data_IF_772354357092
#
_entry.id   IF_772354357092
#
_cell.length_a   1.000
_cell.length_b   1.000
_cell.length_c   1.000
_cell.angle_alpha   90.00
_cell.angle_beta   90.00
_cell.angle_gamma   90.00
#
_symmetry.space_group_name_H-M   'P 1'
#
loop_
_entity.id
_entity.type
_entity.pdbx_description
1 polymer ?
#
# COMPACT_ATOMS: atom_id res chain seq x y z
N UNK A 1 -33.95 18.93 -15.58
CA UNK A 1 -34.20 18.56 -13.86
C UNK A 1 -33.18 17.12 -14.27
N UNK A 2 -32.05 16.65 -14.14
CA UNK A 2 -31.79 15.33 -13.96
C UNK A 2 -32.01 14.50 -12.95
N UNK A 3 -32.50 13.44 -13.27
CA UNK A 3 -33.52 12.63 -12.55
C UNK A 3 -32.21 11.57 -11.85
N UNK A 4 -32.01 12.14 -10.42
CA UNK A 4 -31.00 11.22 -9.30
C UNK A 4 -32.09 10.21 -9.00
N UNK A 5 -31.39 9.41 -8.38
CA UNK A 5 -31.51 8.05 -7.78
C UNK A 5 -30.62 8.30 -6.31
N UNK A 6 -31.30 8.20 -4.91
CA UNK A 6 -30.95 7.53 -3.79
C UNK A 6 -30.04 6.29 -4.01
N UNK A 7 -28.90 5.70 -3.80
CA UNK A 7 -28.53 4.89 -3.60
C UNK A 7 -27.45 4.44 -2.09
N UNK A 8 -27.82 3.29 -1.25
CA UNK A 8 -27.66 3.53 0.12
C UNK A 8 -26.56 2.06 -0.02
N UNK A 9 -25.54 1.74 0.58
CA UNK A 9 -24.76 0.85 1.15
C UNK A 9 -24.85 0.20 2.25
N UNK A 10 -25.19 -0.81 2.75
CA UNK A 10 -25.00 -1.34 4.62
C UNK A 10 -24.35 -2.73 3.90
N UNK A 11 -23.86 -2.95 4.97
CA UNK A 11 -23.23 -1.86 6.23
C UNK A 11 -22.69 -1.16 6.22
N UNK A 12 -21.62 -0.56 5.17
CA UNK A 12 -20.82 0.42 4.67
C UNK A 12 -21.40 2.09 5.53
N UNK A 13 -22.94 2.38 5.61
CA UNK A 13 -23.65 3.29 5.53
C UNK A 13 -23.29 4.23 4.72
N UNK A 14 -23.03 4.06 3.35
CA UNK A 14 -22.61 5.19 2.32
C UNK A 14 -23.62 5.54 1.51
N UNK A 15 -23.75 6.48 1.39
CA UNK A 15 -25.14 7.16 0.90
C UNK A 15 -24.32 7.65 -0.81
N UNK A 16 -25.17 7.73 -1.70
CA UNK A 16 -24.80 8.37 -2.91
C UNK A 16 -25.73 9.47 -3.72
N UNK A 17 -26.63 9.64 -4.78
CA UNK A 17 -27.05 9.97 -5.61
C UNK A 17 -26.19 9.91 -6.85
N UNK A 18 -26.98 9.11 -8.04
CA UNK A 18 -26.88 8.30 -9.13
C UNK A 18 -27.46 8.82 -9.85
N UNK A 19 -27.03 8.76 -11.26
CA UNK A 19 -27.99 8.66 -12.61
C UNK A 19 -28.55 7.38 -12.97
N UNK A 20 -29.95 7.19 -13.65
CA UNK A 20 -30.34 6.23 -14.00
C UNK A 20 -29.65 5.53 -15.15
N UNK A 21 -29.57 3.71 -14.77
CA UNK A 21 -29.29 3.24 -15.76
C UNK A 21 -27.65 2.50 -15.30
N UNK A 22 -27.12 3.53 -14.43
CA UNK A 22 -25.64 3.10 -14.08
C UNK A 22 -25.40 2.04 -12.69
N UNK A 23 -24.31 0.74 -13.20
CA UNK A 23 -24.72 -0.41 -12.81
C UNK A 23 -24.38 -0.68 -11.07
N UNK A 24 -24.35 -1.18 -10.35
CA UNK A 24 -24.33 -1.32 -8.75
C UNK A 24 -23.06 -1.37 -8.09
N UNK A 25 -22.75 -1.58 -9.89
CA UNK A 25 -21.12 -2.59 -9.39
C UNK A 25 -20.00 -1.08 -9.58
N UNK A 26 -20.32 -0.76 -10.55
CA UNK A 26 -19.61 0.94 -11.06
C UNK A 26 -19.49 2.25 -9.84
N UNK A 27 -21.10 2.28 -9.38
CA UNK A 27 -21.38 3.02 -8.08
C UNK A 27 -20.08 2.20 -7.31
N UNK A 28 -20.48 0.93 -6.67
CA UNK A 28 -19.13 0.53 -5.93
C UNK A 28 -18.25 1.01 -6.10
N UNK A 29 -17.89 0.81 -7.22
CA UNK A 29 -15.73 0.80 -7.34
C UNK A 29 -15.73 3.02 -7.35
N UNK A 30 -16.59 3.66 -7.67
CA UNK A 30 -16.68 5.24 -6.74
C UNK A 30 -16.43 5.27 -5.75
N UNK A 31 -17.06 4.33 -5.32
CA UNK A 31 -17.23 4.78 -3.53
C UNK A 31 -16.27 3.64 -3.14
N UNK A 32 -15.47 3.39 -3.36
CA UNK A 32 -14.13 2.30 -3.21
C UNK A 32 -15.23 1.32 -2.31
N UNK A 33 -16.39 0.96 -2.15
CA UNK A 33 -17.30 -0.08 -1.84
C UNK A 33 -16.61 -1.46 -1.75
N UNK A 34 -16.43 -2.25 -1.42
CA UNK A 34 -15.79 -3.70 -1.00
C UNK A 34 -16.74 -4.71 -2.25
N UNK A 35 -16.65 -4.28 -3.01
CA UNK A 35 -17.49 -5.29 -3.99
C UNK A 35 -16.79 -6.18 -4.56
N UNK A 36 -16.23 -7.25 -5.08
CA UNK A 36 -15.61 -8.30 -6.15
C UNK A 36 -16.10 -8.07 -7.38
N UNK A 37 -15.05 -8.08 -8.16
CA UNK A 37 -15.62 -7.37 -9.61
C UNK A 37 -14.42 -8.24 -10.55
N UNK A 38 -14.07 -9.53 -10.35
CA UNK A 38 -13.37 -10.27 -10.63
C UNK A 38 -13.44 -10.64 -12.51
N UNK A 39 -14.27 -11.02 -13.18
CA UNK A 39 -14.54 -11.10 -14.20
C UNK A 39 -14.79 -9.58 -15.08
N UNK A 40 -14.60 -8.26 -14.50
CA UNK A 40 -14.04 -7.29 -15.30
C UNK A 40 -16.20 -6.46 -15.43
N UNK A 41 -17.34 -7.26 -14.69
CA UNK A 41 -18.16 -7.06 -15.14
C UNK A 41 -18.84 -7.86 -15.91
N UNK A 42 -18.52 -8.83 -16.79
CA UNK A 42 -18.85 -9.77 -17.82
C UNK A 42 -20.12 -10.67 -17.28
N UNK A 43 -20.36 -10.47 -16.10
CA UNK A 43 -21.72 -11.44 -15.06
C UNK A 43 -20.86 -13.27 -15.36
N UNK A 44 -19.68 -13.55 -15.60
CA UNK A 44 -19.44 -14.68 -15.63
C UNK A 44 -19.07 -15.41 -14.23
N UNK A 45 -18.84 -14.72 -13.19
CA UNK A 45 -17.52 -15.43 -12.22
C UNK A 45 -19.19 -15.43 -10.79
N UNK A 46 -20.17 -14.61 -10.61
CA UNK A 46 -20.92 -14.62 -9.46
C UNK A 46 -20.43 -14.27 -8.38
N UNK A 47 -19.39 -13.45 -8.25
CA UNK A 47 -18.51 -12.91 -7.01
C UNK A 47 -18.94 -11.67 -6.34
N UNK A 48 -20.19 -11.17 -7.30
CA UNK A 48 -20.07 -9.42 -6.93
C UNK A 48 -22.10 -10.09 -6.60
N UNK A 49 -22.52 -10.84 -5.87
CA UNK A 49 -23.58 -11.08 -5.29
C UNK A 49 -23.74 -9.85 -4.33
N UNK A 50 -24.78 -9.01 -4.58
CA UNK A 50 -25.82 -8.27 -3.79
C UNK A 50 -27.05 -8.57 -3.55
N UNK A 51 -27.57 -8.35 -2.69
CA UNK A 51 -28.96 -8.05 -1.96
C UNK A 51 -29.40 -6.77 -2.11
N UNK A 52 -30.56 -6.49 -2.79
CA UNK A 52 -31.45 -5.12 -3.26
C UNK A 52 -32.63 -5.09 -2.69
N UNK A 53 -32.64 -3.60 -2.61
CA UNK A 53 -33.95 -3.51 -1.25
C UNK A 53 -34.83 -2.22 -1.72
N UNK A 54 -35.46 -2.06 -2.51
CA UNK A 54 -36.41 -2.80 -2.95
C UNK A 54 -36.01 -3.06 -4.70
N UNK A 55 -36.44 -4.32 -4.84
CA UNK A 55 -35.66 -5.47 -6.27
C UNK A 55 -36.93 -4.58 -7.18
N UNK A 56 -37.35 -3.52 -7.07
CA UNK A 56 -38.19 -3.24 -8.49
C UNK A 56 -37.13 -2.07 -9.34
N UNK A 57 -37.00 -1.41 -8.41
CA UNK A 57 -35.62 -0.45 -8.58
C UNK A 57 -34.34 -0.40 -9.06
N UNK A 58 -34.62 -1.95 -9.36
CA UNK A 58 -33.05 -2.12 -10.46
C UNK A 58 -33.44 -2.52 -11.62
N UNK A 59 -32.68 -2.77 -12.79
CA UNK A 59 -33.33 -4.04 -14.10
C UNK A 59 -33.96 -5.05 -13.79
N UNK A 60 -34.43 -5.83 -14.98
CA UNK A 60 -34.98 -7.14 -14.87
C UNK A 60 -33.69 -8.05 -14.76
N UNK A 61 -34.20 -9.21 -14.28
CA UNK A 61 -32.66 -10.28 -14.32
C UNK A 61 -32.29 -9.82 -15.95
N UNK A 62 -30.90 -10.33 -15.69
CA UNK A 62 -30.23 -10.39 -16.91
C UNK A 62 -29.97 -11.58 -17.10
N UNK A 63 -29.67 -12.07 -18.74
CA UNK A 63 -29.29 -13.82 -18.91
C UNK A 63 -28.14 -14.85 -18.22
N UNK A 64 -26.82 -13.74 -17.86
CA UNK A 64 -26.22 -14.18 -16.76
C UNK A 64 -26.32 -14.15 -15.69
N UNK A 65 -27.45 -13.27 -14.97
CA UNK A 65 -27.66 -13.62 -13.80
C UNK A 65 -28.71 -14.44 -13.54
N UNK A 66 -29.77 -15.11 -14.48
CA UNK A 66 -30.20 -16.11 -14.54
C UNK A 66 -29.57 -17.30 -14.39
N UNK A 67 -28.17 -17.51 -15.23
CA UNK A 67 -27.38 -18.67 -15.36
C UNK A 67 -26.57 -19.05 -14.08
N UNK A 68 -26.34 -17.67 -13.14
CA UNK A 68 -25.96 -17.64 -11.79
C UNK A 68 -26.31 -17.75 -10.85
N UNK A 69 -27.74 -17.10 -10.53
CA UNK A 69 -28.69 -17.37 -9.01
C UNK A 69 -29.61 -18.25 -9.74
N UNK A 70 -29.49 -18.91 -8.41
CA UNK A 70 -30.15 -19.90 -8.04
C UNK A 70 -32.06 -19.08 -7.49
N UNK A 71 -32.97 -19.89 -7.91
CA UNK A 71 -34.19 -19.23 -7.77
C UNK A 71 -34.94 -18.77 -6.60
N UNK A 72 -33.71 -19.51 -5.55
CA UNK A 72 -33.64 -19.05 -3.93
C UNK A 72 -33.17 -17.90 -3.96
N UNK A 73 -31.90 -17.86 -4.32
CA UNK A 73 -31.01 -16.47 -4.26
C UNK A 73 -32.13 -15.49 -5.11
N UNK A 74 -32.65 -15.62 -6.25
CA UNK A 74 -33.79 -14.84 -6.87
C UNK A 74 -34.69 -13.95 -6.13
N UNK A 75 -35.51 -14.98 -5.49
CA UNK A 75 -36.43 -14.93 -4.28
C UNK A 75 -36.25 -14.00 -3.20
N UNK A 76 -34.55 -14.13 -2.34
CA UNK A 76 -34.29 -13.49 -1.75
C UNK A 76 -33.69 -11.96 -1.98
N UNK A 77 -33.61 -11.61 -3.89
CA UNK A 77 -33.91 -10.42 -3.90
C UNK A 77 -32.16 -9.94 -4.07
N UNK A 78 -31.10 -11.59 -4.11
CA UNK A 78 -30.01 -11.36 -5.11
C UNK A 78 -29.82 -10.92 -6.04
N UNK A 79 -29.05 -10.29 -6.69
CA UNK A 79 -28.34 -9.57 -7.76
C UNK A 79 -27.20 -9.90 -7.90
N UNK A 80 -26.69 -9.61 -9.67
CA UNK A 80 -25.06 -9.32 -9.64
C UNK A 80 -24.81 -7.60 -9.89
N UNK A 81 -24.06 -7.13 -9.16
CA UNK A 81 -24.05 -5.85 -9.09
C UNK A 81 -23.48 -5.46 -10.39
N UNK A 82 -22.35 -5.82 -10.87
CA UNK A 82 -22.28 -5.42 -12.26
C UNK A 82 -22.95 -5.89 -13.41
N UNK A 83 -23.99 -6.26 -13.42
CA UNK A 83 -25.46 -6.49 -14.17
C UNK A 83 -26.50 -5.48 -13.86
N UNK A 84 -26.86 -5.60 -12.76
CA UNK A 84 -28.09 -4.67 -12.27
C UNK A 84 -27.87 -3.03 -12.45
N UNK A 85 -28.78 -2.63 -13.04
CA UNK A 85 -28.58 -1.34 -13.11
C UNK A 85 -29.44 -0.41 -12.45
N UNK A 86 -29.46 0.94 -11.40
CA UNK A 86 -30.43 1.20 -11.00
C UNK A 86 -31.65 1.86 -11.51
N UNK A 87 -32.71 2.10 -11.22
CA UNK A 87 -34.16 2.87 -11.84
C UNK A 87 -34.65 3.35 -11.39
N UNK A 88 -34.30 3.31 -9.75
CA UNK A 88 -35.01 4.24 -8.35
C UNK A 88 -34.37 3.86 -7.11
N UNK A 89 -34.76 4.50 -5.90
CA UNK A 89 -34.15 4.93 -5.17
C UNK A 89 -33.93 3.14 -4.16
N UNK A 90 -32.95 2.73 -3.45
CA UNK A 90 -32.08 1.84 -3.42
C UNK A 90 -31.20 1.30 -2.65
N UNK A 91 -31.53 0.50 -1.46
CA UNK A 91 -30.53 0.24 -0.32
C UNK A 91 -29.59 -1.33 -1.67
N UNK A 92 -28.32 -1.02 -0.88
CA UNK A 92 -27.69 -2.56 -1.52
C UNK A 92 -27.10 -2.83 -0.53
N UNK A 93 -27.30 -4.49 0.29
CA UNK A 93 -26.72 -4.90 1.19
C UNK A 93 -25.59 -5.85 0.71
N UNK A 94 -24.47 -5.92 1.29
CA UNK A 94 -23.22 -6.74 0.99
C UNK A 94 -22.93 -7.87 1.73
N UNK A 95 -23.38 -9.15 1.38
CA UNK A 95 -23.31 -10.61 2.51
C UNK A 95 -21.78 -10.17 3.16
N UNK A 96 -21.72 -10.65 4.65
CA UNK A 96 -20.69 -10.71 5.39
C UNK A 96 -19.58 -11.84 4.66
N UNK A 97 -19.84 -12.77 3.63
CA UNK A 97 -19.02 -13.86 3.40
C UNK A 97 -18.74 -12.84 2.22
N UNK A 98 -18.73 -12.47 1.38
CA UNK A 98 -18.37 -11.54 0.00
C UNK A 98 -16.98 -10.28 0.94
N UNK A 99 -17.24 -10.27 2.32
CA UNK A 99 -16.41 -9.61 2.62
C UNK A 99 -14.83 -9.71 2.85
N UNK A 100 -13.85 -9.40 1.96
CA UNK A 100 -12.17 -9.75 2.20
C UNK A 100 -11.71 -10.64 3.67
N UNK A 101 -11.99 -10.87 4.37
CA UNK A 101 -11.76 -11.07 5.73
C UNK A 101 -11.21 -12.16 6.15
N UNK A 102 -11.50 -13.08 5.15
CA UNK A 102 -11.17 -14.74 5.85
C UNK A 102 -9.81 -15.25 5.30
N UNK A 103 -9.32 -14.52 3.89
CA UNK A 103 -7.92 -15.14 3.45
C UNK A 103 -6.75 -14.83 3.35
N UNK A 104 -6.94 -13.69 4.47
CA UNK A 104 -5.04 -13.61 4.72
C UNK A 104 -4.85 -14.25 6.04
N UNK A 105 -5.37 -14.96 6.72
CA UNK A 105 -4.64 -15.68 7.90
C UNK A 105 -3.70 -16.68 7.42
N UNK A 106 -2.48 -16.49 8.37
CA UNK A 106 -1.53 -17.99 7.99
C UNK A 106 -0.36 -17.30 7.28
N UNK A 107 0.08 -16.00 6.61
CA UNK A 107 0.77 -15.35 5.86
C UNK A 107 1.51 -14.47 6.40
N UNK A 108 1.44 -14.63 8.08
CA UNK A 108 2.06 -13.70 9.06
C UNK A 108 3.35 -15.02 9.81
N UNK A 109 3.98 -15.75 9.58
CA UNK A 109 4.15 -17.20 10.02
C UNK A 109 5.76 -17.05 9.95
N UNK A 110 6.38 -15.97 9.22
CA UNK A 110 8.16 -15.64 9.67
C UNK A 110 7.89 -15.16 10.96
N UNK A 111 8.45 -16.09 11.99
CA UNK A 111 9.27 -15.15 13.20
C UNK A 111 10.55 -15.57 13.23
N UNK A 112 11.67 -14.84 14.74
CA UNK A 112 12.38 -15.17 14.96
C UNK A 112 13.71 -14.24 14.24
N UNK A 113 14.80 -14.57 14.56
CA UNK A 113 16.22 -14.16 14.10
C UNK A 113 16.65 -14.48 13.10
N UNK A 114 17.00 -13.39 12.26
CA UNK A 114 17.75 -14.05 11.02
C UNK A 114 19.12 -13.07 10.59
N UNK A 115 20.25 -13.56 10.11
CA UNK A 115 21.58 -13.20 9.62
C UNK A 115 21.13 -11.70 9.31
N UNK A 116 21.75 -10.84 9.43
CA UNK A 116 21.95 -9.09 9.10
C UNK A 116 22.84 -8.72 8.11
N UNK A 117 22.64 -8.30 6.64
CA UNK A 117 23.17 -7.99 5.86
C UNK A 117 22.16 -6.50 5.50
N UNK A 118 22.28 -5.68 5.97
CA UNK A 118 21.33 -4.72 5.82
C UNK A 118 21.79 -3.39 4.72
N UNK A 119 21.31 -3.13 4.06
CA UNK A 119 21.62 -1.82 2.89
C UNK A 119 21.89 -0.47 3.64
N UNK A 120 21.25 -0.69 5.32
CA UNK A 120 20.91 0.87 5.70
C UNK A 120 22.04 0.21 6.94
N UNK A 121 22.94 1.24 7.07
CA UNK A 121 24.00 0.96 8.26
C UNK A 121 24.01 2.35 9.36
N UNK A 122 24.41 2.63 10.90
CA UNK A 122 24.34 3.63 11.78
C UNK A 122 25.92 3.67 12.01
N UNK A 123 26.30 4.75 11.25
CA UNK A 123 27.82 4.70 11.89
C UNK A 123 28.25 5.75 13.02
N UNK A 124 28.34 5.75 14.06
CA UNK A 124 28.29 6.58 14.95
C UNK A 124 29.81 7.02 15.22
N UNK A 125 29.96 8.74 14.89
CA UNK A 125 31.33 9.22 15.32
C UNK A 125 30.98 10.07 16.56
N UNK A 126 32.45 9.51 17.25
CA UNK A 126 32.57 10.86 18.58
C UNK A 126 32.93 11.99 18.19
N UNK A 127 32.55 13.13 19.54
CA UNK A 127 32.98 14.39 19.47
C UNK A 127 34.41 14.42 18.96
N UNK A 128 35.05 15.37 18.23
CA UNK A 128 36.38 15.37 17.80
C UNK A 128 36.09 17.11 17.17
N UNK A 129 37.26 17.52 17.54
CA UNK A 129 37.80 19.14 17.01
C UNK A 129 37.52 19.25 15.61
N UNK A 130 37.32 20.06 14.71
CA UNK A 130 37.15 20.08 13.39
C UNK A 130 38.91 20.76 12.88
N UNK A 131 39.24 19.78 12.10
CA UNK A 131 40.79 20.23 11.52
C UNK A 131 41.10 21.25 11.30
N UNK A 132 41.67 22.52 11.58
CA UNK A 132 42.03 23.70 11.44
C UNK A 132 43.23 23.67 10.37
N UNK A 133 42.49 24.62 8.79
CA UNK A 133 43.38 24.83 8.24
C UNK A 133 45.09 25.56 8.58
N UNK A 134 45.94 24.61 8.07
CA UNK A 134 47.72 24.68 7.68
C UNK A 134 47.93 25.06 6.84
N UNK A 135 49.22 26.13 7.22
CA UNK A 135 50.20 26.19 5.85
C UNK A 135 49.77 26.29 4.55
N UNK A 136 48.57 27.11 4.33
CA UNK A 136 47.45 27.35 3.20
C UNK A 136 46.97 25.84 3.24
N UNK A 137 46.73 24.98 3.71
CA UNK A 137 45.80 23.78 2.77
C UNK A 137 44.59 24.01 3.59
N UNK A 138 43.73 23.96 2.79
CA UNK A 138 42.51 24.20 3.37
C UNK A 138 41.99 22.54 3.35
N UNK A 139 41.18 22.15 4.22
CA UNK A 139 40.57 21.03 5.01
C UNK A 139 38.81 20.40 4.51
N UNK A 140 38.89 19.75 3.64
CA UNK A 140 37.84 19.34 3.33
C UNK A 140 37.11 18.55 4.22
N UNK A 141 35.96 18.78 5.07
CA UNK A 141 35.28 18.57 6.20
C UNK A 141 34.60 17.42 5.40
N UNK A 142 34.02 17.01 4.56
CA UNK A 142 33.87 16.05 3.74
C UNK A 142 34.66 14.90 3.57
N UNK A 143 35.81 15.06 2.95
CA UNK A 143 37.22 14.09 3.55
C UNK A 143 37.38 13.61 5.17
N UNK A 144 37.66 14.56 5.83
CA UNK A 144 37.47 14.60 7.21
C UNK A 144 36.75 13.44 7.66
N UNK A 145 35.22 13.54 7.28
CA UNK A 145 34.22 12.88 7.98
C UNK A 145 33.96 11.82 7.39
N UNK A 146 34.01 11.44 6.24
CA UNK A 146 34.13 10.20 5.56
C UNK A 146 35.59 9.08 6.15
N UNK A 147 36.69 9.75 5.92
CA UNK A 147 37.87 9.23 6.75
C UNK A 147 37.56 8.55 8.04
N UNK A 148 37.02 9.32 8.75
CA UNK A 148 36.30 8.47 10.33
C UNK A 148 35.08 7.79 10.04
N UNK A 149 34.35 7.99 8.89
CA UNK A 149 33.04 6.83 9.23
C UNK A 149 34.00 5.23 8.30
N UNK A 150 34.86 5.39 7.80
CA UNK A 150 35.10 4.38 6.91
C UNK A 150 36.55 3.60 8.21
N UNK A 151 37.13 4.98 8.92
CA UNK A 151 38.02 3.81 10.37
C UNK A 151 36.74 2.94 10.86
N UNK A 152 35.89 3.47 11.24
CA UNK A 152 34.58 2.99 12.15
C UNK A 152 34.06 2.00 11.56
N UNK A 153 33.63 2.05 10.34
CA UNK A 153 32.71 1.29 9.34
C UNK A 153 33.44 -0.40 9.10
N UNK A 154 34.82 -0.11 8.87
CA UNK A 154 35.88 -0.96 8.34
C UNK A 154 35.74 -0.92 6.72
N UNK A 155 34.72 -0.23 5.64
CA UNK A 155 35.03 -0.16 4.59
C UNK A 155 34.63 1.69 3.91
N UNK A 156 35.24 2.09 2.66
CA UNK A 156 34.67 3.44 2.17
C UNK A 156 33.47 3.81 2.26
N UNK A 157 33.17 4.94 2.99
CA UNK A 157 31.94 5.80 3.44
C UNK A 157 32.29 7.03 2.35
N UNK A 158 31.39 7.17 1.71
CA UNK A 158 30.86 8.59 0.62
C UNK A 158 29.33 9.26 0.87
N UNK A 159 29.72 10.51 0.82
CA UNK A 159 29.05 11.79 0.91
C UNK A 159 28.66 12.76 -0.74
N UNK A 160 27.45 11.62 -1.16
CA UNK A 160 27.23 12.68 -2.50
C UNK A 160 25.74 13.10 -2.15
N UNK A 161 25.15 13.16 -0.81
CA UNK A 161 23.49 13.48 -0.85
C UNK A 161 23.80 14.82 -0.22
N UNK A 162 23.24 15.86 -1.10
CA UNK A 162 23.13 17.28 -0.71
C UNK A 162 22.46 17.39 0.62
N UNK A 163 21.21 16.59 0.74
CA UNK A 163 20.37 16.83 2.14
C UNK A 163 21.43 16.18 3.31
N UNK A 164 22.27 15.15 3.41
CA UNK A 164 23.55 15.31 4.28
C UNK A 164 24.61 16.10 3.79
N UNK A 165 25.44 16.78 3.54
CA UNK A 165 25.79 17.66 3.44
C UNK A 165 25.35 19.09 3.96
N UNK A 166 24.70 19.58 3.64
CA UNK A 166 23.88 19.99 4.30
C UNK A 166 23.46 20.44 5.82
N UNK A 167 23.47 19.08 5.99
CA UNK A 167 23.35 18.64 7.48
C UNK A 167 24.60 18.96 8.47
N UNK A 168 25.67 18.51 7.30
CA UNK A 168 27.19 18.31 8.24
C UNK A 168 28.07 19.87 8.14
N UNK A 169 27.40 21.13 7.21
CA UNK A 169 27.23 22.48 7.28
C UNK A 169 26.65 22.94 8.27
N UNK A 170 25.77 22.32 9.70
CA UNK A 170 25.18 23.35 10.37
C UNK A 170 25.73 23.74 11.41
N UNK A 171 25.86 24.63 11.95
CA UNK A 171 26.53 24.91 13.12
C UNK A 171 26.18 24.34 14.48
N UNK A 172 27.45 23.90 15.09
CA UNK A 172 27.84 23.04 16.49
C UNK A 172 27.38 21.54 16.10
N UNK A 173 26.96 20.78 14.97
CA UNK A 173 27.30 19.70 14.54
C UNK A 173 28.14 18.85 15.07
N UNK A 174 29.12 19.08 15.07
CA UNK A 174 30.77 18.26 16.03
C UNK A 174 30.34 18.60 17.26
N UNK A 175 30.12 19.25 17.38
CA UNK A 175 30.09 19.55 19.33
C UNK A 175 29.76 18.73 20.18
N UNK A 176 28.78 17.41 19.22
CA UNK A 176 28.85 16.15 20.34
C UNK A 176 28.96 14.70 18.92
N UNK A 177 28.55 13.35 20.09
CA UNK A 177 28.41 12.49 18.82
C UNK A 177 27.16 12.95 17.79
N UNK A 178 27.95 12.50 16.25
CA UNK A 178 26.81 12.27 15.36
C UNK A 178 26.57 11.03 14.57
N UNK A 179 25.37 10.86 14.52
CA UNK A 179 25.03 9.44 13.73
C UNK A 179 25.23 9.36 12.01
N UNK A 180 25.76 9.40 11.12
CA UNK A 180 25.83 9.46 9.88
C UNK A 180 24.99 7.67 9.20
N UNK A 181 23.87 8.00 8.81
CA UNK A 181 23.18 7.07 7.75
C UNK A 181 23.58 6.91 6.54
N UNK A 182 24.54 5.53 6.89
CA UNK A 182 24.95 4.95 5.29
C UNK A 182 24.47 4.07 4.73
N UNK A 183 23.66 4.56 3.63
CA UNK A 183 23.38 3.42 2.74
C UNK A 183 24.71 3.12 1.51
N UNK A 184 24.62 1.53 1.36
CA UNK A 184 25.63 0.76 0.74
C UNK A 184 25.91 1.26 -0.53
N UNK A 185 24.91 1.43 -0.75
CA UNK A 185 24.78 2.22 -2.48
C UNK A 185 24.81 3.82 -3.05
N UNK A 186 24.51 4.07 -1.96
CA UNK A 186 24.01 5.60 -2.24
C UNK A 186 25.03 6.48 -1.12
N UNK A 187 25.84 5.86 -0.41
CA UNK A 187 26.67 6.62 0.55
C UNK A 187 25.94 7.12 2.08
N UNK A 188 26.30 8.12 2.41
CA UNK A 188 25.24 8.80 3.55
C UNK A 188 24.31 9.46 2.90
N UNK A 189 23.01 9.63 3.60
CA UNK A 189 21.74 10.11 3.29
C UNK A 189 21.74 11.09 4.35
N UNK A 190 21.79 11.04 5.55
CA UNK A 190 21.73 11.67 6.72
C UNK A 190 22.51 11.94 7.39
N UNK A 191 22.73 12.78 8.34
CA UNK A 191 23.29 13.43 9.31
C UNK A 191 22.49 13.62 10.86
N UNK A 192 22.30 12.54 11.68
CA UNK A 192 21.56 13.44 12.84
C UNK A 192 22.48 13.18 14.12
N UNK A 193 21.91 14.21 15.03
CA UNK A 193 22.79 14.00 16.60
C UNK A 193 22.77 13.57 17.09
N UNK A 194 23.58 13.03 18.06
CA UNK A 194 23.81 11.85 19.25
C UNK A 194 23.81 10.83 18.26
N UNK A 195 24.44 9.58 19.32
CA UNK A 195 24.16 8.01 19.11
C UNK A 195 23.28 8.20 18.85
N UNK A 196 22.58 7.19 17.81
CA UNK A 196 21.37 6.62 17.29
C UNK A 196 21.75 5.30 16.41
N UNK A 197 21.98 4.12 17.37
CA UNK A 197 22.35 2.81 16.76
C UNK A 197 21.19 2.12 16.49
N UNK A 198 19.58 2.43 16.65
CA UNK A 198 18.99 1.78 16.41
C UNK A 198 18.37 1.92 15.04
N UNK A 199 17.76 0.87 13.91
CA UNK A 199 17.53 1.01 12.68
C UNK A 199 16.23 0.06 12.42
N UNK A 200 15.00 0.41 11.99
CA UNK A 200 13.98 -0.52 11.67
C UNK A 200 14.47 -0.61 10.19
N UNK A 201 13.64 -1.73 9.84
CA UNK A 201 13.37 -1.96 8.25
C UNK A 201 12.08 -2.95 8.18
N UNK A 202 11.28 -2.47 6.96
CA UNK A 202 10.23 -3.38 6.53
C UNK A 202 10.73 -4.31 5.31
N UNK A 203 10.33 -5.48 5.65
CA UNK A 203 9.99 -6.30 4.25
C UNK A 203 8.65 -6.42 3.89
N UNK A 204 7.87 -6.68 2.86
CA UNK A 204 7.42 -6.48 2.37
C UNK A 204 6.92 -7.52 1.37
N UNK A 205 5.86 -8.60 0.78
CA UNK A 205 5.66 -9.06 0.07
C UNK A 205 4.45 -9.13 -0.66
N UNK A 206 4.46 -8.70 -1.63
CA UNK A 206 3.39 -8.07 -2.42
C UNK A 206 2.70 -9.10 -3.56
N UNK A 207 1.91 -9.92 -2.69
CA UNK A 207 1.54 -11.15 -3.50
C UNK A 207 0.19 -10.53 -4.37
N UNK A 208 -0.37 -11.58 -5.43
CA UNK A 208 -1.44 -10.91 -6.08
C UNK A 208 -3.17 -11.20 -5.37
N UNK A 209 -3.14 -11.86 -4.42
CA UNK A 209 -3.68 -12.06 -3.48
C UNK A 209 -4.20 -11.58 -1.87
N UNK A 210 -2.84 -11.55 -1.33
CA UNK A 210 -2.02 -11.16 -0.09
C UNK A 210 -0.88 -10.35 0.11
N UNK A 211 -1.40 -9.28 0.74
CA UNK A 211 -0.04 -8.44 1.12
C UNK A 211 0.77 -8.85 2.28
N UNK A 212 1.70 -8.69 2.57
CA UNK A 212 2.18 -9.00 4.12
C UNK A 212 3.38 -8.34 4.12
N UNK A 213 3.85 -7.36 5.40
CA UNK A 213 4.13 -6.80 5.99
C UNK A 213 5.40 -7.42 7.02
N UNK A 214 6.38 -6.97 7.61
CA UNK A 214 7.45 -7.51 8.73
C UNK A 214 7.92 -6.14 8.91
N UNK A 215 8.09 -6.11 10.13
CA UNK A 215 8.90 -5.03 10.66
C UNK A 215 9.50 -6.05 11.15
N UNK A 216 10.79 -5.18 11.05
CA UNK A 216 12.02 -6.12 11.80
C UNK A 216 13.59 -4.88 12.44
N UNK A 217 14.00 -5.63 13.17
CA UNK A 217 14.98 -5.00 13.89
C UNK A 217 16.15 -5.07 13.14
N UNK A 218 16.77 -4.24 12.43
CA UNK A 218 17.92 -4.34 11.54
C UNK A 218 19.33 -4.13 12.54
N UNK A 219 18.96 -4.20 13.80
CA UNK A 219 20.34 -4.22 14.77
C UNK A 219 20.44 -5.79 15.09
N UNK A 220 19.69 -6.12 15.56
CA UNK A 220 19.26 -7.78 15.96
C UNK A 220 18.88 -8.77 15.26
N UNK A 221 18.35 -8.57 13.91
CA UNK A 221 17.70 -8.96 12.98
C UNK A 221 16.31 -10.04 13.18
N UNK A 222 15.78 -9.16 14.31
CA UNK A 222 14.23 -9.99 15.04
C UNK A 222 13.53 -9.33 14.07
N UNK A 223 12.28 -10.20 13.75
CA UNK A 223 11.08 -9.45 13.16
C UNK A 223 9.69 -9.44 14.82
N UNK A 224 9.84 -7.74 14.74
CA UNK A 224 9.22 -7.61 15.87
C UNK A 224 8.05 -7.20 15.88
N UNK A 225 7.42 -7.32 14.21
CA UNK A 225 5.87 -7.72 13.86
C UNK A 225 5.77 -7.96 12.91
N UNK A 226 4.62 -8.23 12.50
CA UNK A 226 4.09 -9.03 11.00
C UNK A 226 2.66 -8.57 11.00
N UNK A 227 2.13 -8.29 9.59
CA UNK A 227 0.65 -7.84 9.74
C UNK A 227 0.80 -8.18 7.90
N UNK A 228 -0.99 -8.68 7.63
CA UNK A 228 -1.10 -9.18 6.13
C UNK A 228 -2.26 -8.72 6.01
N UNK A 229 -3.00 -8.58 4.45
CA UNK A 229 -4.26 -7.82 4.36
C UNK A 229 -4.20 -8.60 3.13
N UNK A 230 -5.51 -8.68 2.41
CA UNK A 230 -5.97 -9.35 1.17
C UNK A 230 -5.74 -8.01 0.14
N UNK A 231 -4.95 -8.26 -0.60
CA UNK A 231 -4.41 -7.24 -1.82
C UNK A 231 -5.45 -7.06 -2.36
N UNK A 232 -5.84 -5.32 -2.03
CA UNK A 232 -7.55 -4.65 -2.65
C UNK A 232 -7.45 -4.91 -4.40
N UNK A 233 -6.24 -4.88 -4.93
CA UNK A 233 -6.22 -5.20 -6.36
C UNK A 233 -7.31 -5.93 -6.80
N UNK A 234 -7.27 -7.03 -6.24
CA UNK A 234 -8.13 -8.53 -6.34
C UNK A 234 -9.65 -7.79 -6.94
N UNK A 235 -10.11 -6.42 -6.45
CA UNK A 235 -11.56 -5.99 -6.79
C UNK A 235 -11.51 -5.71 -8.49
N UNK A 236 -10.73 -5.41 -9.37
CA UNK A 236 -10.26 -5.14 -10.57
C UNK A 236 -9.15 -6.16 -11.69
N UNK A 237 -9.29 -7.51 -10.28
CA UNK A 237 -9.26 -8.84 -11.64
C UNK A 237 -7.95 -9.71 -10.33
N UNK A 238 -8.68 -11.17 -10.69
CA UNK A 238 -8.23 -12.09 -10.05
C UNK A 238 -6.56 -12.04 -10.18
N UNK A 239 -6.32 -12.12 -11.23
CA UNK A 239 -4.83 -12.65 -11.48
C UNK A 239 -4.35 -11.21 -11.81
N UNK A 240 -2.90 -11.73 -12.83
CA UNK A 240 -1.72 -10.37 -13.05
C UNK A 240 -2.57 -10.21 -14.61
N UNK A 241 -3.18 -10.87 -15.54
CA UNK A 241 -3.51 -10.27 -17.08
C UNK A 241 -4.59 -9.55 -16.67
N UNK A 242 -5.92 -9.55 -15.96
CA UNK A 242 -6.60 -9.10 -15.78
C UNK A 242 -6.24 -7.36 -15.38
N UNK A 243 -5.31 -7.54 -14.47
CA UNK A 243 -4.76 -6.13 -13.83
C UNK A 243 -4.18 -5.53 -14.64
N UNK A 244 -3.26 -6.11 -15.69
CA UNK A 244 -2.63 -5.38 -16.52
C UNK A 244 -3.60 -4.72 -17.77
N UNK A 245 -4.82 -5.77 -18.05
CA UNK A 245 -5.72 -5.02 -18.90
C UNK A 245 -6.32 -3.93 -18.86
N UNK A 246 -6.39 -4.07 -16.90
CA UNK A 246 -7.00 -2.80 -16.63
C UNK A 246 -5.88 -1.62 -16.23
N UNK A 247 -5.14 -1.61 -15.97
CA UNK A 247 -3.95 -0.37 -16.02
C UNK A 247 -4.05 -0.05 -17.71
N UNK A 248 -4.01 -0.66 -18.67
CA UNK A 248 -3.77 -0.13 -19.94
C UNK A 248 -5.09 0.12 -20.39
N UNK A 249 -6.15 -0.60 -20.09
CA UNK A 249 -7.50 0.00 -20.79
C UNK A 249 -8.72 1.63 -20.17
N UNK A 250 -7.39 2.11 -18.92
CA UNK A 250 -8.12 2.99 -18.12
C UNK A 250 -6.97 4.29 -18.50
N UNK A 251 -7.45 4.88 -18.60
CA UNK A 251 -6.60 6.83 -18.27
C UNK A 251 -6.08 6.74 -17.38
N UNK A 252 -6.34 6.26 -15.76
CA UNK A 252 -6.11 6.15 -14.53
C UNK A 252 -5.61 5.04 -13.86
N UNK A 253 -5.64 3.78 -14.66
CA UNK A 253 -5.87 2.42 -14.27
C UNK A 253 -4.60 2.28 -13.73
N UNK A 254 -3.66 2.67 -14.03
CA UNK A 254 -2.24 2.46 -13.29
C UNK A 254 -2.05 3.04 -12.06
N UNK A 255 -2.77 4.18 -11.93
CA UNK A 255 -2.67 5.04 -10.31
C UNK A 255 -3.62 4.54 -9.68
N UNK A 256 -4.25 3.46 -9.95
CA UNK A 256 -5.65 3.12 -8.84
C UNK A 256 -5.13 1.79 -8.56
N UNK A 257 -4.71 1.23 -9.54
CA UNK A 257 -3.80 -0.34 -8.98
C UNK A 257 -2.76 0.37 -8.03
N UNK A 258 -1.73 1.21 -7.82
CA UNK A 258 -0.95 1.56 -7.55
C UNK A 258 -1.40 2.18 -5.93
N UNK A 259 -2.33 2.82 -5.66
CA UNK A 259 -3.14 3.49 -4.97
C UNK A 259 -3.78 2.72 -4.07
N UNK A 260 -4.26 1.36 -4.52
CA UNK A 260 -4.79 0.41 -3.70
C UNK A 260 -3.96 -0.29 -2.97
N UNK A 261 -2.53 -0.73 -3.53
CA UNK A 261 -1.38 -1.29 -2.61
C UNK A 261 -0.88 -0.75 -1.50
N UNK A 262 -1.12 0.69 -2.24
CA UNK A 262 -0.24 1.91 -0.99
C UNK A 262 -1.25 2.29 0.04
N UNK A 263 -2.19 1.86 0.10
CA UNK A 263 -3.38 1.96 1.07
C UNK A 263 -4.07 1.17 2.22
N UNK A 264 -3.47 -0.31 1.23
CA UNK A 264 -3.87 -1.50 1.84
C UNK A 264 -2.85 -1.68 2.75
#
# INVERSE_FOLDING_TARGET
>A
MSTSFRVKFEPAGIVTEQEPGTTIGEIASQLNVPIRADCGGKGLCGKCKVIVEPSTNVSPLTEPELDILSPDEIKKSFRLACQAQILGDVTVTIPEQMADSREARGKTGVKGRYPLAPMVERIVLGRDELPEPKDSVLVDVVSWVTGRAAEVAGHEVLIEDLGALRQLSRPGVYDGEITLVNHLKRGVTAVLPGSRIKSLGLAVDIGTTTLAAYLCDLHTGEVIASSASVNPQRRHGEDVISRIAMADGKEDGLEVLQGLVVEG
#
